data_IF_880554135348
#
_entry.id   IF_880554135348
#
_cell.length_a   1.000
_cell.length_b   1.000
_cell.length_c   1.000
_cell.angle_alpha   90.00
_cell.angle_beta   90.00
_cell.angle_gamma   90.00
#
_symmetry.space_group_name_H-M   'P 1'
#
loop_
_entity.id
_entity.type
_entity.pdbx_description
1 polymer ?
#
# COMPACT_ATOMS: atom_id res chain seq x y z
N UNK A 1 -15.20 5.93 -8.51
CA UNK A 1 -14.76 5.92 -9.73
C UNK A 1 -15.46 4.42 -9.80
N UNK A 2 -15.67 4.29 -11.30
CA UNK A 2 -16.32 3.33 -12.16
C UNK A 2 -15.45 2.31 -12.36
N UNK A 3 -14.84 1.52 -11.24
CA UNK A 3 -14.47 0.38 -11.25
C UNK A 3 -14.52 -0.37 -10.34
N UNK A 4 -14.24 -1.86 -11.59
CA UNK A 4 -14.99 -2.88 -10.92
C UNK A 4 -13.96 -3.62 -9.90
N UNK A 5 -14.33 -4.11 -8.33
CA UNK A 5 -13.90 -4.62 -7.58
C UNK A 5 -12.79 -5.30 -7.53
N UNK A 6 -12.49 -6.47 -8.85
CA UNK A 6 -11.61 -6.68 -9.01
C UNK A 6 -9.71 -5.82 -9.47
N UNK A 7 -10.27 -4.70 -10.30
CA UNK A 7 -9.48 -4.11 -10.33
C UNK A 7 -8.90 -3.09 -9.14
N UNK A 8 -10.20 -2.48 -8.27
CA UNK A 8 -9.73 -1.89 -6.86
C UNK A 8 -8.22 -3.31 -6.31
N UNK A 9 -9.11 -4.62 -6.02
CA UNK A 9 -8.04 -5.37 -5.41
C UNK A 9 -6.34 -5.40 -5.92
N UNK A 10 -6.37 -5.03 -7.53
CA UNK A 10 -5.14 -5.22 -8.10
C UNK A 10 -4.15 -3.99 -8.11
N UNK A 11 -5.10 -2.66 -8.03
CA UNK A 11 -4.34 -1.48 -7.36
C UNK A 11 -3.56 -1.80 -5.84
N UNK A 12 -4.52 -2.29 -4.86
CA UNK A 12 -4.02 -2.11 -3.85
C UNK A 12 -3.28 -3.21 -3.35
N UNK A 13 -3.05 -4.11 -4.38
CA UNK A 13 -1.51 -5.11 -4.38
C UNK A 13 -0.35 -4.60 -4.50
N UNK A 14 -0.59 -3.93 -5.69
CA UNK A 14 0.63 -3.41 -6.60
C UNK A 14 0.95 -2.36 -5.56
N UNK A 15 0.24 -1.38 -4.71
CA UNK A 15 0.65 -0.58 -4.32
C UNK A 15 1.05 -1.21 -2.46
N UNK A 16 0.44 -2.17 -1.96
CA UNK A 16 0.68 -2.90 -0.84
C UNK A 16 2.69 -3.32 -1.10
N UNK A 17 2.83 -4.06 -2.42
CA UNK A 17 4.22 -3.96 -3.29
C UNK A 17 4.95 -2.92 -2.85
N UNK A 18 4.46 -2.04 -3.36
CA UNK A 18 5.11 -0.72 -3.48
C UNK A 18 5.76 -0.24 -1.98
N UNK A 19 4.92 -0.27 -1.35
CA UNK A 19 4.64 0.38 0.31
C UNK A 19 5.95 -0.66 0.63
N UNK A 20 6.25 -1.77 0.76
CA UNK A 20 7.12 -2.71 1.26
C UNK A 20 8.69 -2.13 1.63
N UNK A 21 8.74 -1.78 0.13
CA UNK A 21 10.06 -0.92 -0.40
C UNK A 21 10.47 -0.31 1.30
N UNK A 22 12.10 -0.60 1.57
CA UNK A 22 12.66 0.24 2.84
C UNK A 22 12.40 1.59 3.04
N UNK A 23 12.82 2.30 1.72
CA UNK A 23 12.50 3.46 1.73
C UNK A 23 11.67 3.95 2.09
N UNK A 24 10.54 3.50 1.99
CA UNK A 24 9.05 4.08 1.83
C UNK A 24 8.38 3.52 3.21
N UNK A 25 8.80 2.22 3.82
CA UNK A 25 8.39 1.38 4.91
C UNK A 25 8.88 2.41 5.88
N UNK A 26 10.22 2.77 6.18
CA UNK A 26 10.75 3.71 7.47
C UNK A 26 9.92 5.22 7.34
N UNK A 27 9.39 5.55 6.87
CA UNK A 27 8.30 6.83 6.93
C UNK A 27 6.98 6.60 7.41
N UNK A 28 6.98 5.40 7.10
CA UNK A 28 5.50 4.41 7.54
C UNK A 28 5.67 4.04 9.36
N UNK A 29 6.75 3.49 9.62
CA UNK A 29 7.34 2.92 10.68
C UNK A 29 6.61 3.46 12.19
N UNK A 30 6.84 4.83 11.74
CA UNK A 30 6.98 5.64 13.23
C UNK A 30 5.69 5.76 13.60
N UNK A 31 4.37 5.62 12.73
CA UNK A 31 2.79 5.29 12.97
C UNK A 31 2.54 3.80 13.23
N UNK A 32 3.72 3.29 13.61
CA UNK A 32 3.09 1.91 14.27
C UNK A 32 3.15 1.63 15.65
N UNK A 33 3.88 2.52 16.19
CA UNK A 33 4.43 2.54 18.10
C UNK A 33 2.82 2.86 18.23
N UNK A 34 2.32 2.27 19.15
CA UNK A 34 1.47 2.51 20.35
C UNK A 34 1.46 1.18 20.99
#
# INVERSE_FOLDING_TARGET
FNVTRERIRQIEAKALRKLRHPKRKDKLRGFLDK
#
